data_IF_082482278159
#
_entry.id   IF_082482278159
#
_cell.length_a   1.000
_cell.length_b   1.000
_cell.length_c   1.000
_cell.angle_alpha   90.00
_cell.angle_beta   90.00
_cell.angle_gamma   90.00
#
_symmetry.space_group_name_H-M   'P 1'
#
loop_
_entity.id
_entity.type
_entity.pdbx_description
1 polymer ?
#
# COMPACT_ATOMS: atom_id res chain seq x y z
N UNK A 1 20.22 7.71 -10.34
CA UNK A 1 18.86 7.20 -9.62
C UNK A 1 18.01 7.16 -10.85
N UNK A 2 17.22 5.75 -10.01
CA UNK A 2 16.36 4.80 -10.70
C UNK A 2 15.13 5.98 -11.57
N UNK A 3 14.60 5.19 -12.37
CA UNK A 3 13.31 5.98 -13.31
C UNK A 3 11.89 5.64 -12.57
N UNK A 4 12.06 5.25 -11.34
CA UNK A 4 10.63 5.65 -10.59
C UNK A 4 10.19 6.65 -9.97
N UNK A 5 8.99 6.72 -9.60
CA UNK A 5 8.16 8.12 -8.69
C UNK A 5 9.40 9.20 -8.32
N UNK A 6 10.14 8.44 -7.40
CA UNK A 6 11.03 9.53 -6.69
C UNK A 6 12.36 9.78 -7.72
N UNK A 7 12.91 9.30 -8.59
CA UNK A 7 13.91 9.63 -9.79
C UNK A 7 12.61 10.53 -10.59
N UNK A 8 11.31 10.18 -11.01
CA UNK A 8 10.68 10.78 -12.22
C UNK A 8 10.69 12.12 -11.75
N UNK A 9 10.24 12.64 -10.79
CA UNK A 9 10.14 14.21 -10.00
C UNK A 9 11.13 14.95 -9.99
N UNK A 10 12.18 14.03 -9.40
CA UNK A 10 13.70 15.04 -9.07
C UNK A 10 13.79 15.14 -10.77
N UNK A 11 13.84 14.40 -11.32
CA UNK A 11 14.86 14.71 -12.40
C UNK A 11 13.97 15.59 -13.93
N UNK A 12 12.66 15.53 -13.59
CA UNK A 12 11.97 16.53 -13.94
C UNK A 12 11.77 17.89 -13.20
N UNK A 13 11.61 17.70 -11.84
CA UNK A 13 12.12 19.13 -10.98
C UNK A 13 13.33 19.88 -11.80
N UNK A 14 13.59 19.23 -11.32
CA UNK A 14 15.55 19.64 -12.21
C UNK A 14 15.66 20.27 -13.78
N UNK A 15 15.16 19.19 -14.87
CA UNK A 15 14.93 19.41 -15.85
C UNK A 15 14.23 21.22 -16.09
N UNK A 16 12.78 21.46 -15.73
CA UNK A 16 11.97 22.51 -15.79
C UNK A 16 12.77 23.81 -15.13
N UNK A 17 14.42 23.55 -14.44
CA UNK A 17 14.96 24.61 -13.69
C UNK A 17 15.98 24.76 -14.75
N UNK A 18 16.46 23.96 -15.63
CA UNK A 18 16.85 23.89 -17.18
C UNK A 18 18.33 23.32 -16.81
N UNK A 19 18.47 22.26 -15.68
CA UNK A 19 19.34 21.13 -15.86
C UNK A 19 19.29 20.24 -16.67
N UNK A 20 20.26 19.70 -17.93
CA UNK A 20 20.59 18.22 -17.85
C UNK A 20 19.95 17.04 -17.19
N UNK A 21 19.38 15.90 -16.99
CA UNK A 21 19.63 15.01 -16.21
C UNK A 21 19.73 13.72 -16.99
N UNK A 22 20.58 12.94 -16.52
CA UNK A 22 20.71 11.22 -16.76
C UNK A 22 20.28 10.58 -15.90
N UNK A 23 19.07 9.80 -15.52
CA UNK A 23 18.34 8.79 -15.35
C UNK A 23 18.65 7.79 -15.62
N UNK A 24 19.64 6.80 -14.46
CA UNK A 24 20.27 5.31 -14.83
C UNK A 24 19.07 4.56 -14.32
N UNK A 25 18.46 3.24 -14.96
CA UNK A 25 17.71 2.27 -14.15
C UNK A 25 18.05 1.28 -14.23
N UNK A 26 18.10 -0.03 -13.52
CA UNK A 26 18.69 -0.94 -12.83
C UNK A 26 17.86 -2.44 -13.72
N UNK A 27 16.39 -1.93 -14.01
CA UNK A 27 15.75 -2.92 -14.48
C UNK A 27 15.84 -2.27 -15.66
N UNK A 28 14.50 -3.62 -16.48
CA UNK A 28 14.25 -3.11 -18.03
C UNK A 28 13.13 -2.50 -18.18
N UNK A 29 12.20 -1.85 -17.38
CA UNK A 29 11.72 -0.87 -17.29
C UNK A 29 11.21 0.40 -16.37
N UNK A 30 10.49 1.08 -16.61
CA UNK A 30 10.72 2.38 -15.95
C UNK A 30 9.78 2.11 -14.82
N UNK A 31 8.98 3.10 -13.63
CA UNK A 31 8.05 2.93 -12.81
C UNK A 31 8.45 2.34 -11.71
N UNK A 32 9.42 1.81 -11.29
CA UNK A 32 9.97 1.22 -10.46
C UNK A 32 8.98 0.37 -10.20
N UNK A 33 8.94 -0.21 -8.89
CA UNK A 33 7.35 -0.80 -8.31
C UNK A 33 6.17 -0.46 -8.59
N UNK A 34 5.92 0.21 -9.01
CA UNK A 34 4.77 0.86 -9.84
C UNK A 34 4.61 0.81 -11.53
N UNK A 35 5.49 -0.30 -12.06
CA UNK A 35 5.31 -0.92 -13.51
C UNK A 35 4.16 -1.82 -13.48
N UNK A 36 3.70 -1.15 -14.42
CA UNK A 36 2.13 -1.97 -14.98
C UNK A 36 2.36 -2.40 -15.97
N UNK A 37 2.16 -3.57 -16.48
CA UNK A 37 1.97 -4.19 -17.54
C UNK A 37 1.18 -4.66 -18.19
N UNK A 38 0.61 -5.10 -19.41
CA UNK A 38 -0.42 -5.58 -20.11
C UNK A 38 -0.06 -6.98 -20.56
N UNK A 39 -1.04 -7.93 -19.60
CA UNK A 39 -0.81 -9.46 -20.03
C UNK A 39 -1.13 -9.64 -21.35
N UNK A 40 0.05 -10.39 -22.19
CA UNK A 40 -0.19 -10.69 -23.45
C UNK A 40 -1.04 -11.43 -23.98
N UNK A 41 -1.57 -12.54 -23.00
CA UNK A 41 -2.93 -13.63 -23.63
C UNK A 41 -3.61 -12.90 -23.31
N UNK A 42 -4.11 -12.10 -22.32
CA UNK A 42 -5.56 -12.14 -21.68
C UNK A 42 -6.01 -10.52 -21.54
N UNK A 43 -4.93 -9.34 -22.34
CA UNK A 43 -5.00 -8.28 -22.29
C UNK A 43 -4.92 -7.50 -21.15
N UNK A 44 -4.94 -8.42 -19.95
CA UNK A 44 -5.64 -7.83 -18.56
C UNK A 44 -4.57 -6.26 -17.83
N UNK A 45 -4.46 -5.64 -17.32
CA UNK A 45 -3.47 -4.50 -16.81
C UNK A 45 -3.27 -5.37 -15.48
N UNK A 46 -1.73 -5.74 -15.49
CA UNK A 46 -1.22 -6.73 -14.46
C UNK A 46 -0.37 -5.53 -13.65
N UNK A 47 -0.17 -5.27 -12.48
CA UNK A 47 0.44 -4.90 -11.34
C UNK A 47 1.54 -5.87 -11.25
N UNK A 48 2.87 -5.83 -11.59
CA UNK A 48 4.06 -6.41 -11.29
C UNK A 48 4.27 -6.62 -9.95
N UNK A 49 4.48 -5.71 -9.13
CA UNK A 49 4.87 -5.42 -7.83
C UNK A 49 3.83 -5.31 -6.64
N UNK A 50 2.64 -5.98 -6.98
CA UNK A 50 1.72 -6.05 -6.43
C UNK A 50 0.50 -4.37 -6.41
N UNK A 51 -0.56 -4.48 -5.89
CA UNK A 51 -1.58 -2.99 -6.36
C UNK A 51 -0.71 -2.06 -5.45
N UNK A 52 -0.75 -0.69 -6.08
CA UNK A 52 -0.18 0.36 -6.25
C UNK A 52 -1.56 1.29 -6.38
N UNK A 53 -2.10 1.24 -5.22
CA UNK A 53 -2.89 2.98 -5.16
C UNK A 53 -2.85 4.31 -4.74
N UNK A 54 -2.73 5.21 -5.36
CA UNK A 54 -2.06 6.14 -5.16
C UNK A 54 -3.36 6.97 -4.08
N UNK A 55 -2.88 7.74 -3.11
CA UNK A 55 -3.44 7.80 -1.66
C UNK A 55 -2.50 9.37 -1.49
N UNK A 56 -3.33 10.58 -0.93
CA UNK A 56 -2.80 11.58 -0.74
C UNK A 56 -3.95 12.38 -0.26
N UNK A 57 -3.55 13.38 1.33
CA UNK A 57 -3.81 14.29 1.82
C UNK A 57 -3.44 15.66 1.70
N UNK A 58 -2.05 15.93 0.26
CA UNK A 58 -1.05 16.77 0.34
C UNK A 58 -1.66 17.02 -1.08
N UNK A 59 -2.53 18.61 -1.20
CA UNK A 59 -3.08 18.91 -2.17
C UNK A 59 -2.10 19.67 -3.43
N UNK A 60 -0.36 19.33 -3.03
CA UNK A 60 0.24 20.15 -3.52
C UNK A 60 0.65 18.66 -4.53
N UNK A 61 0.55 17.71 -3.90
CA UNK A 61 1.26 16.10 -4.70
C UNK A 61 0.26 15.87 -5.57
N UNK A 62 -1.29 15.99 -4.84
CA UNK A 62 -2.43 16.03 -5.57
C UNK A 62 -2.68 16.54 -7.21
N UNK A 63 -2.00 17.90 -6.90
CA UNK A 63 -2.29 18.94 -8.18
C UNK A 63 -0.82 18.25 -8.86
N UNK A 64 0.00 18.28 -8.69
CA UNK A 64 1.17 17.42 -9.10
C UNK A 64 0.96 16.45 -10.48
N UNK A 65 0.15 15.33 -9.75
CA UNK A 65 0.06 13.88 -9.93
C UNK A 65 -0.82 14.05 -11.10
N UNK A 66 -2.12 14.53 -11.26
CA UNK A 66 -3.21 15.27 -12.26
C UNK A 66 -2.60 15.50 -13.70
N UNK A 67 -1.96 16.45 -13.45
CA UNK A 67 -0.99 16.66 -14.87
C UNK A 67 -0.66 15.71 -15.50
N UNK A 68 -0.59 14.70 -14.98
CA UNK A 68 0.15 13.37 -15.69
C UNK A 68 -0.52 12.22 -15.85
N UNK A 69 -2.12 12.70 -15.42
CA UNK A 69 -3.03 11.32 -16.20
C UNK A 69 -4.36 11.83 -15.07
N UNK A 70 -5.12 10.92 -15.37
CA UNK A 70 -6.74 11.19 -14.87
C UNK A 70 -6.36 9.84 -13.89
N UNK A 71 -7.16 9.94 -12.74
CA UNK A 71 -7.25 9.15 -11.67
C UNK A 71 -8.58 8.66 -11.39
N UNK A 72 -9.17 7.21 -11.75
CA UNK A 72 -10.70 6.78 -11.11
C UNK A 72 -10.35 6.71 -9.88
N UNK A 73 -11.85 7.09 -8.81
CA UNK A 73 -11.89 6.51 -7.58
C UNK A 73 -11.49 4.97 -7.27
N UNK A 74 -11.51 4.75 -6.27
CA UNK A 74 -10.52 3.25 -6.61
C UNK A 74 -10.92 2.59 -4.79
N UNK A 75 -11.99 1.96 -4.75
CA UNK A 75 -11.91 1.52 -2.68
C UNK A 75 -11.26 0.15 -2.84
N UNK A 76 -9.85 -0.04 -2.23
CA UNK A 76 -9.50 -0.89 -1.96
C UNK A 76 -10.11 -1.92 -0.72
N UNK A 77 -10.40 -3.26 -0.99
CA UNK A 77 -10.81 -4.40 0.17
C UNK A 77 -10.13 -5.30 0.06
N UNK A 78 -9.23 -5.47 1.25
CA UNK A 78 -7.99 -6.08 1.25
C UNK A 78 -9.28 -7.32 1.80
N UNK A 79 -8.66 -8.91 1.74
CA UNK A 79 -8.99 -9.95 2.27
C UNK A 79 -8.09 -10.69 3.19
N UNK A 80 -8.35 -11.32 3.85
CA UNK A 80 -7.25 -12.39 4.32
C UNK A 80 -8.08 -13.67 4.22
N UNK A 81 -7.23 -14.70 3.90
CA UNK A 81 -7.68 -16.11 4.08
C UNK A 81 -7.10 -16.84 5.37
N UNK A 82 -7.43 -17.18 6.65
CA UNK A 82 -7.31 -18.03 7.40
C UNK A 82 -7.66 -18.73 8.15
N UNK A 83 -7.45 -20.12 8.43
CA UNK A 83 -8.60 -21.18 8.69
C UNK A 83 -9.47 -21.69 8.19
N UNK A 84 -9.35 -21.44 6.67
CA UNK A 84 -10.05 -21.63 5.46
C UNK A 84 -11.85 -20.46 5.89
N UNK A 85 -11.12 -19.59 6.53
CA UNK A 85 -12.06 -18.66 6.61
C UNK A 85 -11.64 -17.22 5.97
N UNK A 86 -12.50 -16.49 5.41
CA UNK A 86 -12.12 -15.03 5.00
C UNK A 86 -12.59 -13.78 5.92
N UNK A 87 -12.03 -13.30 6.41
CA UNK A 87 -11.64 -12.23 7.13
C UNK A 87 -10.97 -10.60 5.92
N UNK A 88 -11.69 -9.55 6.57
CA UNK A 88 -11.32 -8.28 6.43
C UNK A 88 -9.98 -7.88 7.07
N UNK A 89 -9.18 -7.05 6.31
CA UNK A 89 -8.16 -6.51 6.49
C UNK A 89 -8.07 -5.16 5.96
N UNK A 90 -7.43 -4.12 6.84
CA UNK A 90 -6.48 -4.19 7.90
C UNK A 90 -7.47 -4.55 9.29
N UNK A 91 -7.05 -5.44 10.30
CA UNK A 91 -7.64 -5.97 11.47
C UNK A 91 -8.14 -5.42 12.08
N UNK A 92 -9.34 -4.86 12.28
CA UNK A 92 -10.21 -3.86 12.97
C UNK A 92 -11.53 -4.41 14.19
N UNK A 93 -12.51 -4.14 14.32
CA UNK A 93 -13.05 -4.76 14.80
C UNK A 93 -14.05 -5.92 14.66
N UNK A 94 -14.73 -5.77 13.41
CA UNK A 94 -15.60 -6.36 12.77
C UNK A 94 -14.72 -8.51 12.82
N UNK A 95 -13.37 -7.81 12.10
CA UNK A 95 -12.55 -8.82 11.51
C UNK A 95 -12.04 -9.56 13.17
N UNK A 96 -11.46 -9.02 14.65
CA UNK A 96 -11.79 -9.94 15.67
C UNK A 96 -13.08 -10.27 16.21
N UNK A 97 -14.13 -9.82 16.32
CA UNK A 97 -15.12 -10.36 16.57
C UNK A 97 -15.81 -11.49 15.51
N UNK A 98 -15.45 -11.55 14.41
CA UNK A 98 -15.20 -12.77 13.60
C UNK A 98 -14.32 -13.88 13.75
N UNK A 99 -13.40 -13.62 14.22
CA UNK A 99 -12.10 -14.63 14.77
C UNK A 99 -12.68 -15.28 15.95
N UNK A 100 -12.77 -14.39 16.60
CA UNK A 100 -13.20 -15.10 18.31
C UNK A 100 -14.42 -15.56 18.33
N UNK A 101 -15.74 -15.29 17.24
CA UNK A 101 -16.89 -15.47 17.51
C UNK A 101 -17.92 -15.29 18.39
N UNK A 102 -17.26 -13.25 18.83
CA UNK A 102 -17.61 -12.90 19.51
C UNK A 102 -18.74 -11.89 18.53
N UNK A 103 -19.22 -10.62 19.81
CA UNK A 103 -19.64 -9.54 19.55
C UNK A 103 -19.72 -8.53 20.18
N UNK A 104 -17.90 -8.41 20.43
CA UNK A 104 -17.67 -7.39 21.74
C UNK A 104 -18.19 -5.74 20.98
N UNK A 105 -18.46 -5.33 21.98
CA UNK A 105 -18.05 -3.88 21.48
C UNK A 105 -16.97 -3.29 21.17
N UNK A 106 -15.95 -1.73 20.88
CA UNK A 106 -15.14 -1.00 20.92
C UNK A 106 -14.14 -1.48 22.08
N UNK A 107 -15.48 -1.16 23.23
CA UNK A 107 -14.27 -1.18 24.51
C UNK A 107 -14.04 -3.01 25.13
N UNK A 108 -14.56 -3.63 24.87
CA UNK A 108 -14.56 -4.81 25.21
C UNK A 108 -14.17 -5.81 24.79
N UNK A 109 -13.52 -5.27 23.22
CA UNK A 109 -12.47 -5.68 22.19
C UNK A 109 -11.20 -5.35 23.18
N UNK A 110 -10.97 -3.88 23.59
CA UNK A 110 -10.16 -3.25 24.07
C UNK A 110 -9.63 -4.28 25.77
N UNK A 111 -10.32 -4.71 26.60
CA UNK A 111 -10.22 -5.15 27.48
C UNK A 111 -10.24 -6.68 27.29
N UNK A 112 -10.52 -7.24 26.27
CA UNK A 112 -10.44 -8.64 25.77
C UNK A 112 -9.08 -8.39 25.18
N UNK A 113 -8.71 -7.83 24.58
CA UNK A 113 -6.84 -7.86 23.90
C UNK A 113 -6.40 -7.69 25.17
N UNK A 114 -6.11 -6.43 26.07
CA UNK A 114 -5.52 -6.69 27.15
C UNK A 114 -5.35 -7.82 28.05
N UNK A 115 -6.49 -8.42 28.13
CA UNK A 115 -6.75 -9.73 29.26
C UNK A 115 -5.38 -10.41 28.28
N UNK A 116 -5.51 -11.51 27.14
CA UNK A 116 -4.21 -12.49 26.44
C UNK A 116 -3.30 -11.86 25.95
N UNK A 117 -2.90 -10.54 25.88
CA UNK A 117 -1.63 -9.82 26.11
C UNK A 117 -0.51 -10.32 26.44
N UNK A 118 0.36 -11.02 25.91
CA UNK A 118 1.70 -11.03 27.07
C UNK A 118 2.61 -9.28 27.68
N UNK A 119 2.30 -8.99 29.14
CA UNK A 119 2.46 -7.42 29.15
C UNK A 119 4.04 -7.77 29.94
N UNK A 120 4.54 -9.31 29.67
CA UNK A 120 6.11 -9.46 30.31
C UNK A 120 6.75 -8.80 29.33
N UNK A 121 6.80 -8.87 27.51
CA UNK A 121 7.14 -8.49 26.50
C UNK A 121 7.16 -6.79 26.38
N UNK A 122 8.33 -6.41 26.99
CA UNK A 122 8.03 -4.50 26.80
C UNK A 122 8.31 -4.39 25.40
N UNK A 123 9.30 -4.59 24.91
CA UNK A 123 10.01 -4.29 24.07
C UNK A 123 10.10 -5.50 23.00
N UNK A 124 9.01 -5.94 22.08
CA UNK A 124 8.93 -7.11 21.41
C UNK A 124 10.27 -6.53 19.77
N UNK A 125 10.63 -7.46 19.00
CA UNK A 125 11.53 -7.52 18.36
C UNK A 125 11.85 -8.10 17.35
N UNK A 126 10.36 -8.97 17.37
CA UNK A 126 10.24 -9.50 16.10
C UNK A 126 8.27 -9.59 16.36
N UNK A 127 7.69 -9.96 15.02
CA UNK A 127 6.37 -10.61 15.19
C UNK A 127 5.62 -11.62 16.03
N UNK A 128 6.63 -12.30 16.15
CA UNK A 128 6.47 -13.72 16.89
C UNK A 128 6.55 -13.80 18.66
N UNK A 129 6.97 -12.20 19.20
CA UNK A 129 7.21 -12.14 20.45
C UNK A 129 5.78 -11.15 20.73
#
# INVERSE_FOLDING_TARGET
MGAGFSGAVIARTLACAGYECDVFEARSHVAGNCHTERDPATGVMVHAFGPHIFHTNNEQVWNLVRRFGEFAPFTNRVKAIACGRVFSLPINLLTLNQFCGTSFSPQQARTFLDSIGDHTIENPRSLEE
#
